data_IF_014523424038
#
_entry.id   IF_014523424038
#
_cell.length_a   1.000
_cell.length_b   1.000
_cell.length_c   1.000
_cell.angle_alpha   90.00
_cell.angle_beta   90.00
_cell.angle_gamma   90.00
#
_symmetry.space_group_name_H-M   'P 1'
#
loop_
_entity.id
_entity.type
_entity.pdbx_description
1 polymer ?
#
# COMPACT_ATOMS: atom_id res chain seq x y z
N UNK A 1 -7.95 -0.93 24.15
CA UNK A 1 -6.51 -0.74 23.47
C UNK A 1 -7.36 -1.49 22.34
N UNK A 2 -7.38 -2.88 22.46
CA UNK A 2 -7.95 -4.10 21.51
C UNK A 2 -8.86 -3.91 20.95
N UNK A 3 -10.05 -3.70 21.37
CA UNK A 3 -11.40 -3.22 21.16
C UNK A 3 -11.20 -2.06 20.00
N UNK A 4 -10.28 -0.94 19.98
CA UNK A 4 -10.43 0.27 19.26
C UNK A 4 -10.34 -0.17 17.91
N UNK A 5 -8.84 -1.11 18.12
CA UNK A 5 -8.06 -1.52 17.08
C UNK A 5 -8.95 -2.34 15.81
N UNK A 6 -9.61 -3.27 16.58
CA UNK A 6 -10.53 -4.54 15.65
C UNK A 6 -11.72 -3.54 14.99
N UNK A 7 -12.44 -2.17 15.79
CA UNK A 7 -13.31 -1.21 15.23
C UNK A 7 -13.21 0.09 13.87
N UNK A 8 -11.49 -0.19 14.45
CA UNK A 8 -10.57 0.89 13.20
C UNK A 8 -11.04 0.12 11.95
N UNK A 9 -9.92 -1.15 12.23
CA UNK A 9 -9.95 -1.69 10.92
C UNK A 9 -11.12 -2.54 10.25
N UNK A 10 -12.46 -2.44 11.28
CA UNK A 10 -13.57 -3.30 10.45
C UNK A 10 -14.08 -1.68 9.60
N UNK A 11 -13.77 -0.91 10.08
CA UNK A 11 -14.73 0.42 9.82
C UNK A 11 -13.95 1.03 8.74
N UNK A 12 -12.59 0.97 8.32
CA UNK A 12 -11.68 1.18 7.68
C UNK A 12 -11.85 0.04 6.35
N UNK A 13 -12.19 -1.07 6.72
CA UNK A 13 -12.48 -2.02 5.93
C UNK A 13 -14.00 -2.14 4.67
N UNK A 14 -14.76 -1.50 5.98
CA UNK A 14 -16.42 -1.48 5.31
C UNK A 14 -16.19 0.07 4.40
N UNK A 15 -15.61 1.06 4.75
CA UNK A 15 -15.15 2.15 4.23
C UNK A 15 -15.18 1.84 2.83
N UNK A 16 -13.04 0.61 2.33
CA UNK A 16 -12.92 0.21 1.15
C UNK A 16 -13.90 -0.60 0.19
N UNK A 17 -14.67 -1.31 1.41
CA UNK A 17 -15.66 -2.05 0.70
C UNK A 17 -16.78 -1.35 -0.17
N UNK A 18 -17.48 -0.82 0.47
CA UNK A 18 -18.25 0.66 -0.01
C UNK A 18 -17.60 1.17 -1.19
N UNK A 19 -16.20 1.54 -1.26
CA UNK A 19 -15.81 2.43 -2.74
C UNK A 19 -15.94 1.38 -3.34
N UNK A 20 -15.36 0.51 -3.05
CA UNK A 20 -14.96 -0.63 -4.19
C UNK A 20 -16.17 -1.15 -4.90
N UNK A 21 -17.27 -1.80 -4.13
CA UNK A 21 -18.33 -1.64 -4.52
C UNK A 21 -19.18 -0.79 -5.93
N UNK A 22 -19.01 0.80 -5.29
CA UNK A 22 -19.24 1.74 -6.24
C UNK A 22 -18.49 1.68 -7.53
N UNK A 23 -17.54 2.06 -7.43
CA UNK A 23 -16.27 1.86 -8.57
C UNK A 23 -16.52 0.33 -9.53
N UNK A 24 -17.09 -0.62 -9.11
CA UNK A 24 -17.44 -2.16 -9.91
C UNK A 24 -18.88 -1.57 -10.44
N UNK A 25 -19.53 -1.17 -9.89
CA UNK A 25 -20.83 -0.48 -10.15
C UNK A 25 -20.77 0.33 -11.55
N UNK A 26 -20.02 1.33 -10.69
CA UNK A 26 -19.52 2.79 -12.59
C UNK A 26 -19.55 1.84 -13.64
N UNK A 27 -18.42 0.92 -13.11
CA UNK A 27 -17.78 0.13 -14.59
C UNK A 27 -19.29 -0.77 -15.08
N UNK A 28 -20.17 -1.22 -14.32
CA UNK A 28 -21.10 -2.03 -14.94
C UNK A 28 -22.50 -1.36 -15.76
N UNK A 29 -22.79 0.15 -14.97
CA UNK A 29 -23.30 0.63 -15.49
C UNK A 29 -23.31 1.75 -16.69
N UNK A 30 -22.19 2.31 -17.09
CA UNK A 30 -21.60 2.76 -17.96
C UNK A 30 -21.01 2.47 -19.48
N UNK A 31 -22.04 2.17 -20.09
CA UNK A 31 -21.40 2.06 -21.48
C UNK A 31 -21.80 3.38 -22.49
N UNK A 32 -21.60 4.61 -21.93
CA UNK A 32 -21.93 5.57 -22.90
C UNK A 32 -20.63 5.56 -24.31
N UNK A 33 -21.57 5.79 -24.83
CA UNK A 33 -21.09 5.85 -26.21
C UNK A 33 -20.81 7.40 -26.91
N UNK A 34 -19.17 7.41 -26.27
CA UNK A 34 -18.58 8.40 -26.80
C UNK A 34 -17.01 8.63 -26.75
N UNK A 35 -16.69 9.39 -27.52
CA UNK A 35 -15.01 9.47 -27.77
C UNK A 35 -14.27 7.64 -27.66
N UNK A 36 -13.11 7.21 -28.52
CA UNK A 36 -12.38 6.55 -28.11
C UNK A 36 -11.12 6.56 -27.51
N UNK A 37 -11.28 8.09 -26.86
CA UNK A 37 -10.68 7.86 -25.57
C UNK A 37 -11.22 7.23 -24.43
N UNK A 38 -12.64 7.56 -24.21
CA UNK A 38 -13.35 6.60 -22.99
C UNK A 38 -12.78 5.24 -22.89
N UNK A 39 -12.99 4.95 -24.37
CA UNK A 39 -12.48 3.06 -24.29
C UNK A 39 -11.31 2.95 -23.85
N UNK A 40 -10.04 3.88 -24.25
CA UNK A 40 -8.77 3.51 -24.04
C UNK A 40 -9.05 4.24 -22.62
N UNK A 41 -9.38 4.33 -22.52
CA UNK A 41 -8.82 5.22 -20.53
C UNK A 41 -9.65 3.85 -19.53
N UNK A 42 -10.50 3.59 -19.98
CA UNK A 42 -11.26 2.13 -18.98
C UNK A 42 -10.27 0.56 -19.30
N UNK A 43 -9.74 0.37 -20.77
CA UNK A 43 -9.30 -0.53 -21.09
C UNK A 43 -7.45 -0.26 -20.02
N UNK A 44 -7.32 0.44 -19.88
CA UNK A 44 -6.07 0.48 -18.96
C UNK A 44 -6.01 0.87 -17.65
N UNK A 45 -7.43 0.84 -17.52
CA UNK A 45 -7.58 1.68 -16.24
C UNK A 45 -6.38 0.86 -14.94
N UNK A 46 -6.67 -0.92 -15.26
CA UNK A 46 -6.11 -1.92 -14.67
C UNK A 46 -4.56 -1.74 -14.35
N UNK A 47 -3.34 -0.79 -15.15
CA UNK A 47 -2.66 -0.21 -15.33
C UNK A 47 -2.34 0.83 -14.84
N UNK A 48 -3.06 1.45 -13.98
CA UNK A 48 -2.74 2.55 -13.00
C UNK A 48 -2.23 2.31 -11.52
N UNK A 49 -0.96 2.76 -11.02
CA UNK A 49 -0.50 2.61 -9.75
C UNK A 49 -1.53 2.40 -8.55
N UNK A 50 -2.33 3.05 -8.59
CA UNK A 50 -3.49 3.85 -7.72
C UNK A 50 -4.83 2.46 -7.70
N UNK A 51 -5.39 2.19 -8.85
CA UNK A 51 -5.64 0.79 -8.82
C UNK A 51 -5.16 0.05 -7.72
N UNK A 52 -3.51 -0.35 -8.20
CA UNK A 52 -2.75 -1.59 -7.80
C UNK A 52 -2.35 -1.53 -6.23
N UNK A 53 -2.33 -0.13 -5.84
CA UNK A 53 -2.22 0.16 -4.59
C UNK A 53 -3.77 0.22 -3.68
N UNK A 54 -5.08 0.42 -4.02
CA UNK A 54 -6.18 0.11 -3.99
C UNK A 54 -6.11 -1.43 -3.65
N UNK A 55 -5.71 -1.86 -4.46
CA UNK A 55 -5.85 -3.62 -4.01
C UNK A 55 -5.27 -4.00 -2.94
N UNK A 56 -3.82 -3.16 -3.01
CA UNK A 56 -2.98 -3.72 -1.69
C UNK A 56 -3.65 -3.37 -0.19
N UNK A 57 -4.12 -2.11 -0.59
CA UNK A 57 -5.25 -1.16 0.59
C UNK A 57 -6.22 -2.71 1.40
N UNK A 58 -7.08 -2.69 0.21
CA UNK A 58 -8.38 -3.43 0.49
C UNK A 58 -7.66 -5.20 0.95
N UNK A 59 -6.76 -5.49 0.40
CA UNK A 59 -5.82 -6.93 1.03
C UNK A 59 -5.48 -6.91 2.29
N UNK A 60 -5.05 -5.92 2.36
CA UNK A 60 -4.43 -4.99 3.95
C UNK A 60 -5.57 -5.28 4.76
N UNK A 61 -6.53 -4.60 4.95
CA UNK A 61 -7.85 -4.35 6.01
C UNK A 61 -8.45 -5.28 5.71
N UNK A 62 -8.64 -6.67 4.77
CA UNK A 62 -9.32 -7.44 4.70
C UNK A 62 -8.89 -8.88 5.15
N UNK A 63 -7.19 -9.07 5.55
CA UNK A 63 -6.29 -9.45 6.27
C UNK A 63 -6.89 -9.20 7.66
N UNK A 64 -6.87 -8.20 7.96
CA UNK A 64 -6.82 -7.46 9.18
C UNK A 64 -8.22 -8.21 9.70
N UNK A 65 -9.44 -7.83 8.84
CA UNK A 65 -10.67 -8.46 9.81
C UNK A 65 -10.00 -9.73 9.55
N UNK A 66 -9.68 -10.31 9.00
CA UNK A 66 -9.24 -12.00 8.99
C UNK A 66 -8.92 -12.40 10.45
N UNK A 67 -7.73 -11.56 10.19
CA UNK A 67 -6.69 -12.02 11.48
C UNK A 67 -7.80 -11.61 13.02
N UNK A 68 -8.41 -10.83 13.00
CA UNK A 68 -9.80 -10.58 14.58
C UNK A 68 -10.43 -11.33 14.22
N UNK A 69 -11.08 -12.03 13.42
CA UNK A 69 -12.13 -13.15 13.33
C UNK A 69 -10.98 -14.82 13.71
N UNK A 70 -9.94 -15.14 13.26
CA UNK A 70 -9.02 -15.90 13.83
C UNK A 70 -8.53 -16.05 15.30
N UNK A 71 -8.35 -14.66 15.50
CA UNK A 71 -8.21 -14.59 17.19
C UNK A 71 -9.86 -14.80 17.90
N UNK A 72 -10.64 -14.96 17.47
CA UNK A 72 -11.99 -15.32 18.17
C UNK A 72 -12.33 -16.95 18.34
N UNK A 73 -11.17 -17.89 17.58
CA UNK A 73 -11.46 -19.31 17.26
C UNK A 73 -10.08 -19.66 18.23
N UNK A 74 -10.45 -20.90 19.25
CA UNK A 74 -9.48 -21.21 19.40
C UNK A 74 -8.60 -22.31 19.03
N UNK A 75 -7.19 -22.04 18.73
CA UNK A 75 -7.01 -23.14 18.01
C UNK A 75 -5.82 -22.40 16.35
N UNK A 76 -6.18 -21.03 16.06
CA UNK A 76 -5.82 -20.39 15.49
C UNK A 76 -5.13 -19.40 15.44
N UNK A 77 -4.48 -19.05 16.81
CA UNK A 77 -3.58 -17.91 16.67
C UNK A 77 -2.05 -18.14 16.23
N UNK A 78 -1.93 -19.26 15.98
CA UNK A 78 -0.60 -19.46 15.19
C UNK A 78 -0.44 -18.84 13.28
N UNK A 79 -1.68 -18.94 12.82
CA UNK A 79 -2.04 -18.89 11.93
C UNK A 79 -2.62 -17.14 11.56
N UNK A 80 -3.38 -16.91 12.91
CA UNK A 80 -3.49 -15.49 12.73
C UNK A 80 -1.74 -14.74 13.39
N UNK A 81 -1.55 -14.80 13.95
CA UNK A 81 -0.20 -14.10 14.08
C UNK A 81 0.85 -14.46 12.50
N UNK A 82 0.67 -15.48 11.75
CA UNK A 82 1.57 -15.20 10.81
C UNK A 82 0.83 -14.43 9.60
N UNK A 83 -0.64 -14.25 9.56
CA UNK A 83 -0.91 -13.22 8.81
C UNK A 83 -0.69 -12.07 8.92
N UNK A 84 -0.68 -11.64 10.20
CA UNK A 84 -0.92 -10.19 10.93
C UNK A 84 0.64 -10.03 10.30
N UNK A 85 1.36 -10.70 10.58
CA UNK A 85 3.13 -10.35 10.06
C UNK A 85 3.05 -10.01 8.37
N UNK A 86 2.72 -11.23 7.86
CA UNK A 86 2.83 -10.68 6.40
C UNK A 86 1.87 -9.44 5.86
N UNK A 87 0.73 -9.80 6.62
CA UNK A 87 -0.05 -7.92 6.37
C UNK A 87 0.64 -6.83 7.08
N UNK A 88 1.31 -7.07 7.75
CA UNK A 88 2.70 -5.80 8.60
C UNK A 88 3.32 -5.42 7.18
N UNK A 89 3.71 -6.84 6.84
CA UNK A 89 5.38 -6.00 5.58
C UNK A 89 4.29 -5.89 4.33
N UNK A 90 3.53 -6.09 4.25
CA UNK A 90 2.36 -5.57 3.14
C UNK A 90 2.22 -3.66 3.75
N UNK A 91 1.83 -3.67 4.56
CA UNK A 91 1.13 -2.43 5.18
C UNK A 91 2.34 -1.41 4.98
N UNK A 92 3.53 -1.66 5.70
CA UNK A 92 4.50 -0.78 5.72
C UNK A 92 5.28 -0.86 4.64
N UNK A 93 5.80 -1.47 3.78
CA UNK A 93 6.12 -1.98 2.86
C UNK A 93 6.05 -0.98 1.28
N UNK A 94 4.59 -1.49 1.40
CA UNK A 94 3.64 -1.07 0.54
C UNK A 94 2.65 -0.11 0.12
N UNK A 95 1.40 -0.14 1.65
CA UNK A 95 0.23 0.50 1.35
C UNK A 95 0.67 2.03 2.15
N UNK A 96 1.22 2.03 2.99
CA UNK A 96 2.03 3.57 3.35
C UNK A 96 2.81 4.25 2.47
N UNK A 97 3.75 3.76 2.57
CA UNK A 97 4.56 4.38 0.97
C UNK A 97 4.18 4.92 -0.16
N UNK A 98 3.48 3.91 -0.98
CA UNK A 98 2.51 4.17 -1.96
C UNK A 98 1.26 4.78 -2.09
N UNK A 99 0.70 4.81 -0.64
CA UNK A 99 -0.29 5.91 -0.36
C UNK A 99 0.04 7.25 -0.33
N UNK A 100 1.41 7.73 0.56
CA UNK A 100 2.34 8.90 0.20
C UNK A 100 2.57 9.47 -0.72
N UNK A 101 2.73 8.66 -1.46
CA UNK A 101 3.20 8.73 -3.22
C UNK A 101 1.94 9.27 -3.91
N UNK A 102 1.26 8.72 -4.28
CA UNK A 102 -0.05 8.72 -5.09
C UNK A 102 -0.87 9.47 -4.53
N UNK A 103 -0.67 10.12 -3.58
CA UNK A 103 -2.49 11.47 -3.27
C UNK A 103 -1.65 12.85 -3.35
N UNK A 104 -0.37 12.81 -3.43
CA UNK A 104 0.25 14.32 -3.48
C UNK A 104 0.20 14.17 -5.34
N UNK A 105 0.75 12.78 -5.80
CA UNK A 105 0.78 13.04 -7.23
C UNK A 105 -0.52 12.51 -8.21
N UNK A 106 -1.72 12.68 -7.43
CA UNK A 106 -3.16 12.89 -8.19
C UNK A 106 -3.07 14.33 -8.13
N UNK A 107 -3.18 14.80 -6.35
CA UNK A 107 -3.58 15.99 -6.66
C UNK A 107 -3.00 17.54 -6.74
N UNK A 108 -1.67 17.25 -6.88
CA UNK A 108 -0.75 18.27 -7.76
C UNK A 108 -1.34 18.37 -9.50
N UNK A 109 -1.29 16.76 -9.82
CA UNK A 109 -1.40 16.70 -11.23
C UNK A 109 -3.04 17.29 -11.42
N UNK A 110 -3.80 17.07 -10.68
CA UNK A 110 -5.20 17.73 -10.56
C UNK A 110 -5.36 18.96 -10.71
N UNK A 111 -4.71 19.63 -9.87
CA UNK A 111 -4.84 21.26 -9.59
C UNK A 111 -4.16 21.92 -10.99
N UNK A 112 -3.23 21.07 -11.67
CA UNK A 112 -1.83 21.69 -12.45
C UNK A 112 -2.83 21.63 -13.93
N UNK A 113 -3.41 20.35 -14.25
CA UNK A 113 -3.65 20.08 -14.97
C UNK A 113 -5.00 18.86 -15.09
N UNK A 114 -5.39 18.98 -14.51
CA UNK A 114 -6.78 17.91 -14.65
C UNK A 114 -7.17 16.81 -16.02
N UNK A 115 -7.30 17.68 -16.72
CA UNK A 115 -7.40 16.15 -17.72
C UNK A 115 -6.15 15.22 -18.71
N UNK A 116 -5.36 14.93 -18.02
CA UNK A 116 -4.16 14.36 -18.09
C UNK A 116 -4.70 13.31 -17.05
N UNK A 117 -5.91 13.06 -16.26
CA UNK A 117 -5.77 11.95 -15.37
C UNK A 117 -7.16 11.77 -14.77
N UNK A 118 -8.02 13.12 -14.38
CA UNK A 118 -9.41 13.07 -14.49
C UNK A 118 -10.14 14.00 -15.00
N UNK A 119 -9.97 13.92 -15.90
CA UNK A 119 -10.95 14.44 -17.61
C UNK A 119 -12.49 14.91 -17.15
N UNK A 120 -13.37 15.98 -16.99
CA UNK A 120 -14.34 16.66 -16.99
C UNK A 120 -15.62 15.40 -16.82
N UNK A 121 -15.46 15.05 -18.19
CA UNK A 121 -16.48 14.45 -18.63
C UNK A 121 -16.76 13.14 -17.31
N UNK A 122 -15.54 12.93 -17.07
CA UNK A 122 -15.30 11.59 -15.42
C UNK A 122 -15.88 11.96 -14.28
N UNK A 123 -15.49 13.50 -13.85
CA UNK A 123 -17.26 13.66 -13.16
C UNK A 123 -18.36 13.39 -13.07
N UNK A 124 -18.49 13.35 -14.40
CA UNK A 124 -20.25 13.40 -14.25
C UNK A 124 -20.74 11.81 -14.13
N UNK A 125 -19.52 10.89 -13.94
CA UNK A 125 -19.33 9.10 -14.09
C UNK A 125 -19.11 9.10 -12.38
N UNK A 126 -17.80 9.26 -11.96
CA UNK A 126 -17.53 9.30 -10.69
C UNK A 126 -17.93 10.15 -9.72
N UNK A 127 -18.48 9.79 -8.86
CA UNK A 127 -18.90 10.93 -7.33
C UNK A 127 -17.90 11.22 -6.76
N UNK A 128 -17.60 12.42 -6.26
CA UNK A 128 -16.19 12.64 -6.05
C UNK A 128 -16.05 12.51 -4.60
N UNK A 129 -17.01 11.59 -3.98
CA UNK A 129 -16.64 10.82 -2.49
C UNK A 129 -16.14 9.22 -2.80
N UNK A 130 -16.16 8.95 -4.21
CA UNK A 130 -15.49 7.95 -4.90
C UNK A 130 -14.40 8.42 -4.84
N UNK A 131 -14.09 9.13 -5.54
CA UNK A 131 -12.70 10.30 -6.27
C UNK A 131 -11.77 10.53 -5.21
N UNK A 132 -11.84 10.55 -4.21
CA UNK A 132 -11.49 10.79 -2.61
C UNK A 132 -11.10 9.51 -1.77
N UNK A 133 -12.22 8.31 -1.95
CA UNK A 133 -11.81 6.99 -1.99
C UNK A 133 -10.77 6.74 -2.18
N UNK A 134 -10.49 6.53 -3.55
CA UNK A 134 -9.50 6.15 -4.34
C UNK A 134 -7.84 6.56 -4.30
N UNK A 135 -8.24 8.32 -4.16
CA UNK A 135 -6.71 9.15 -4.06
C UNK A 135 -6.93 9.83 -2.93
N UNK A 136 -7.43 10.22 -2.02
CA UNK A 136 -6.99 10.33 -0.81
C UNK A 136 -7.18 9.92 0.09
N UNK A 137 -8.03 9.01 0.59
CA UNK A 137 -7.81 8.26 1.94
C UNK A 137 -7.29 7.04 1.50
N UNK A 138 -6.30 6.76 0.37
CA UNK A 138 -5.10 5.95 0.08
C UNK A 138 -3.74 6.44 1.06
N UNK A 139 -3.84 7.35 1.44
CA UNK A 139 -2.91 7.71 2.50
C UNK A 139 -3.44 8.20 3.63
N UNK A 140 -4.76 8.91 4.18
CA UNK A 140 -4.96 9.45 5.12
C UNK A 140 -5.43 8.04 6.03
N UNK A 141 -6.05 7.14 6.00
CA UNK A 141 -6.23 6.21 6.74
C UNK A 141 -5.23 5.34 6.70
N UNK A 142 -4.59 4.95 5.73
CA UNK A 142 -3.36 4.21 6.28
C UNK A 142 -2.18 4.93 7.19
N UNK A 143 -2.02 6.78 7.07
CA UNK A 143 -1.39 7.11 8.15
C UNK A 143 -2.08 7.39 9.35
N UNK A 144 -3.51 6.81 9.71
CA UNK A 144 -4.11 7.43 10.25
C UNK A 144 -4.05 5.82 11.39
N UNK A 145 -4.07 4.78 11.07
CA UNK A 145 -3.93 2.88 11.26
C UNK A 145 -2.11 3.30 11.52
N UNK A 146 -1.49 3.97 11.17
CA UNK A 146 -0.22 3.79 11.37
C UNK A 146 0.50 4.49 12.67
N UNK A 147 -0.15 5.16 13.11
CA UNK A 147 0.12 6.52 14.29
C UNK A 147 -0.96 5.87 15.22
N UNK A 148 -2.02 4.80 15.46
CA UNK A 148 -3.09 4.37 16.16
C UNK A 148 -2.36 2.53 16.47
N UNK A 149 -2.14 1.84 15.49
CA UNK A 149 -1.76 0.58 15.79
C UNK A 149 -0.16 0.34 15.92
N UNK A 150 -0.24 -0.67 16.54
CA UNK A 150 1.42 -1.55 16.39
C UNK A 150 1.63 -2.49 15.17
N UNK A 151 2.63 -1.51 14.24
CA UNK A 151 3.41 -2.42 13.47
C UNK A 151 4.57 -2.94 13.39
N UNK A 152 4.30 -4.51 12.75
CA UNK A 152 5.91 -4.70 13.03
C UNK A 152 6.60 -4.62 11.76
N UNK A 153 7.63 -3.33 11.47
CA UNK A 153 8.35 -3.49 10.35
C UNK A 153 9.54 -4.19 9.83
N UNK A 154 9.67 -4.88 8.55
CA UNK A 154 10.33 -5.25 8.46
C UNK A 154 11.90 -5.18 8.17
N UNK A 155 12.96 -5.73 8.23
CA UNK A 155 14.22 -5.81 7.87
C UNK A 155 14.60 -4.94 6.38
N UNK A 156 15.77 -3.72 6.28
CA UNK A 156 15.89 -3.24 5.16
C UNK A 156 16.00 -4.15 3.94
N UNK A 157 16.79 -5.42 4.55
CA UNK A 157 17.20 -6.24 3.01
C UNK A 157 15.58 -6.80 2.44
N UNK A 158 14.57 -7.11 3.73
CA UNK A 158 13.51 -7.86 3.17
C UNK A 158 12.46 -6.56 2.56
N UNK A 159 12.52 -5.42 2.80
CA UNK A 159 12.22 -3.94 2.64
C UNK A 159 12.05 -3.47 1.17
N UNK A 160 13.54 -3.72 0.72
CA UNK A 160 13.95 -3.45 -0.30
C UNK A 160 13.67 -4.62 -1.21
N UNK A 161 13.82 -6.16 -1.25
CA UNK A 161 13.26 -7.09 -1.90
C UNK A 161 11.60 -7.27 -2.05
N UNK A 162 10.86 -6.74 -1.49
CA UNK A 162 9.85 -6.61 -1.93
C UNK A 162 9.21 -5.00 -2.44
N UNK A 163 9.99 -3.90 -1.87
CA UNK A 163 9.77 -3.06 -2.98
C UNK A 163 9.75 -2.53 -4.28
N UNK A 164 11.40 -3.71 -4.52
CA UNK A 164 11.91 -4.12 -5.83
C UNK A 164 10.96 -5.23 -6.45
N UNK A 165 10.13 -6.12 -5.69
CA UNK A 165 9.31 -6.95 -6.38
C UNK A 165 8.14 -6.44 -6.78
N UNK A 166 7.34 -5.70 -6.09
CA UNK A 166 6.51 -4.62 -6.28
C UNK A 166 6.51 -3.36 -7.40
N UNK A 167 7.07 -2.42 -6.86
CA UNK A 167 7.64 -1.81 -8.25
C UNK A 167 8.41 -1.44 -9.48
N UNK A 168 9.28 -2.81 -9.43
CA UNK A 168 9.80 -3.67 -10.87
C UNK A 168 8.63 -4.09 -11.57
N UNK A 169 7.92 -5.07 -11.22
CA UNK A 169 6.65 -5.25 -11.71
C UNK A 169 5.86 -4.18 -12.09
N UNK A 170 5.47 -3.35 -11.19
CA UNK A 170 4.66 -1.97 -11.79
C UNK A 170 5.27 -1.07 -13.30
N UNK A 171 7.13 -1.07 -13.17
CA UNK A 171 7.87 -1.34 -14.32
C UNK A 171 7.64 -1.47 -15.41
N UNK A 172 7.49 -2.97 -15.35
CA UNK A 172 7.43 -4.10 -16.26
C UNK A 172 6.27 -3.62 -17.05
N UNK A 173 5.03 -3.51 -15.97
CA UNK A 173 3.20 -2.93 -16.81
C UNK A 173 3.30 -1.56 -17.25
N UNK A 174 4.26 -0.37 -17.00
CA UNK A 174 4.58 1.00 -17.36
C UNK A 174 5.17 0.78 -18.58
N UNK A 175 6.08 0.16 -18.60
CA UNK A 175 6.68 0.18 -20.34
C UNK A 175 6.47 -0.78 -20.83
N UNK A 176 5.67 -2.31 -20.47
CA UNK A 176 5.12 -2.57 -21.06
C UNK A 176 3.89 -2.10 -21.90
N UNK A 177 3.05 -1.21 -21.18
CA UNK A 177 2.02 -0.35 -22.00
C UNK A 177 2.60 0.42 -23.12
N UNK A 178 3.91 0.89 -23.09
CA UNK A 178 4.71 1.32 -24.06
C UNK A 178 4.72 0.50 -25.27
N UNK A 179 5.25 -0.14 -24.53
CA UNK A 179 5.78 -1.16 -25.95
C UNK A 179 4.75 -2.01 -27.07
N UNK A 180 3.80 -2.19 -26.12
CA UNK A 180 2.31 -2.48 -26.67
C UNK A 180 1.31 -1.73 -27.53
N UNK A 181 1.66 -0.29 -27.07
CA UNK A 181 0.10 0.05 -27.85
C UNK A 181 1.13 1.38 -28.19
N UNK A 182 2.07 1.90 -28.47
CA UNK A 182 3.04 2.74 -28.71
C UNK A 182 2.06 4.48 -28.13
N UNK A 183 1.97 4.04 -26.92
CA UNK A 183 1.63 5.06 -25.86
C UNK A 183 2.00 5.24 -24.24
N UNK A 184 2.10 6.40 -23.83
CA UNK A 184 2.31 6.25 -22.55
C UNK A 184 1.02 6.42 -21.45
N UNK A 185 1.30 5.54 -20.31
CA UNK A 185 0.17 5.51 -19.84
C UNK A 185 0.40 7.12 -18.54
N UNK A 186 1.36 7.26 -18.74
CA UNK A 186 0.99 8.74 -17.61
C UNK A 186 2.10 9.48 -18.68
N UNK A 187 0.83 10.59 -19.55
CA UNK A 187 1.31 11.84 -19.97
C UNK A 187 2.71 12.11 -19.79
N UNK A 188 3.58 12.56 -18.70
CA UNK A 188 4.92 13.13 -18.31
C UNK A 188 5.89 12.51 -18.91
N UNK A 189 5.99 10.95 -19.83
CA UNK A 189 6.77 10.13 -19.96
C UNK A 189 7.04 10.38 -21.73
N UNK A 190 5.34 10.83 -22.40
CA UNK A 190 5.94 11.42 -23.69
C UNK A 190 7.03 12.38 -23.99
N UNK A 191 7.56 13.35 -22.77
CA UNK A 191 7.97 14.29 -23.24
C UNK A 191 9.46 14.47 -22.53
N UNK A 192 10.05 12.51 -22.52
CA UNK A 192 11.44 12.21 -22.03
C UNK A 192 11.30 10.77 -23.13
N UNK A 193 12.91 10.82 -23.27
CA UNK A 193 13.46 9.94 -24.12
C UNK A 193 13.20 8.42 -22.57
N UNK A 194 13.34 7.68 -23.21
CA UNK A 194 13.75 6.11 -22.78
C UNK A 194 14.03 5.99 -21.53
N UNK A 195 15.25 6.60 -21.67
CA UNK A 195 16.59 6.77 -20.60
C UNK A 195 15.94 7.44 -19.30
N UNK A 196 15.48 8.61 -19.80
CA UNK A 196 14.85 9.76 -18.85
C UNK A 196 13.63 9.42 -18.14
N UNK A 197 13.10 8.26 -18.71
CA UNK A 197 11.73 8.40 -18.38
C UNK A 197 12.06 6.67 -17.32
N UNK A 198 13.24 5.83 -17.17
CA UNK A 198 13.81 5.18 -16.54
C UNK A 198 14.37 5.65 -15.48
N UNK A 199 15.33 6.70 -15.71
CA UNK A 199 16.19 7.36 -14.36
C UNK A 199 14.38 7.82 -13.33
N UNK A 200 13.89 8.86 -14.49
CA UNK A 200 12.40 9.23 -13.55
C UNK A 200 11.58 7.85 -12.48
N UNK A 201 11.55 6.85 -12.95
CA UNK A 201 11.07 5.81 -11.96
C UNK A 201 12.11 5.54 -11.26
N UNK A 202 13.31 5.35 -11.43
CA UNK A 202 14.26 4.82 -10.16
C UNK A 202 13.76 6.18 -9.26
N UNK A 203 14.18 7.57 -9.72
CA UNK A 203 13.87 8.52 -8.52
C UNK A 203 12.37 8.43 -7.87
N UNK A 204 11.30 7.56 -8.22
CA UNK A 204 10.12 7.39 -7.87
C UNK A 204 10.10 6.38 -6.84
N UNK A 205 11.00 5.37 -6.92
CA UNK A 205 11.03 4.38 -6.18
C UNK A 205 11.90 4.68 -4.71
N UNK A 206 13.12 5.52 -5.41
CA UNK A 206 13.82 6.02 -4.34
C UNK A 206 12.70 7.11 -3.15
N UNK A 207 12.26 7.88 -3.71
CA UNK A 207 10.86 8.63 -2.96
C UNK A 207 10.29 7.70 -2.37
N UNK A 208 9.82 6.76 -2.60
CA UNK A 208 9.15 5.62 -2.35
C UNK A 208 9.41 5.07 -0.78
N UNK A 209 11.21 4.66 -1.26
CA UNK A 209 11.90 4.13 0.12
C UNK A 209 11.86 5.27 0.68
N UNK A 210 11.81 6.43 0.73
CA UNK A 210 12.30 7.81 1.76
C UNK A 210 10.58 7.87 2.40
N UNK A 211 9.48 7.80 1.65
CA UNK A 211 8.36 8.11 2.53
C UNK A 211 8.50 6.41 3.61
N UNK A 212 8.85 4.97 3.59
CA UNK A 212 8.91 3.83 4.02
C UNK A 212 9.87 4.24 5.40
N UNK A 213 11.04 5.32 5.28
CA UNK A 213 12.05 5.60 6.15
C UNK A 213 11.42 6.76 7.25
N UNK A 214 10.12 7.02 6.63
CA UNK A 214 9.57 8.42 7.11
C UNK A 214 8.56 7.54 8.38
N UNK A 215 7.60 7.24 7.53
CA UNK A 215 6.45 5.72 8.17
C UNK A 215 7.22 5.56 9.57
N UNK A 216 8.46 4.66 9.32
CA UNK A 216 9.27 3.77 10.14
C UNK A 216 9.87 4.96 11.67
N UNK A 217 10.73 5.90 10.79
CA UNK A 217 10.63 7.18 11.85
C UNK A 217 9.17 7.63 12.90
N UNK A 218 8.31 7.89 12.32
CA UNK A 218 7.23 8.18 12.89
C UNK A 218 6.82 6.78 13.51
N UNK A 219 6.63 5.48 13.21
CA UNK A 219 6.82 4.70 14.10
C UNK A 219 7.34 4.54 15.47
N UNK A 220 8.36 4.46 15.20
CA UNK A 220 9.51 4.77 16.42
C UNK A 220 9.26 5.80 17.40
N UNK A 221 9.20 6.78 16.73
CA UNK A 221 8.15 7.98 17.76
C UNK A 221 7.30 8.10 18.13
N UNK A 222 6.25 7.19 17.75
CA UNK A 222 5.14 7.59 18.32
C UNK A 222 5.05 5.71 19.30
N UNK A 223 5.86 5.20 19.46
CA UNK A 223 5.72 3.83 19.79
C UNK A 223 4.83 2.65 19.36
N UNK A 224 4.65 2.97 18.20
CA UNK A 224 3.88 1.77 17.01
C UNK A 224 4.93 1.33 16.06
N UNK A 225 6.35 1.23 16.06
CA UNK A 225 6.65 0.42 15.65
C UNK A 225 7.71 -0.87 15.80
N UNK A 226 7.47 -1.99 15.59
CA UNK A 226 8.20 -3.07 16.21
C UNK A 226 9.12 -3.76 15.14
N UNK A 227 10.31 -3.91 15.29
CA UNK A 227 11.30 -4.47 14.11
C UNK A 227 11.78 -6.14 14.72
N UNK A 228 11.24 -6.15 13.53
CA UNK A 228 11.24 -7.90 13.51
C UNK A 228 12.78 -8.61 13.97
N UNK A 229 13.77 -7.76 13.71
CA UNK A 229 15.26 -8.56 14.06
C UNK A 229 14.96 -8.66 15.68
N UNK A 230 14.28 -7.56 16.37
CA UNK A 230 14.58 -7.39 18.02
C UNK A 230 13.54 -8.94 18.64
N UNK A 231 12.46 -9.26 17.92
CA UNK A 231 11.59 -10.24 18.08
C UNK A 231 12.51 -11.68 17.86
N UNK A 232 13.43 -11.85 16.51
CA UNK A 232 13.97 -12.73 16.23
C UNK A 232 15.13 -13.43 17.55
N UNK A 233 15.92 -12.14 17.94
CA UNK A 233 16.90 -12.21 19.52
C UNK A 233 16.35 -12.56 20.32
N UNK A 234 15.04 -12.21 20.94
CA UNK A 234 14.60 -12.27 21.69
C UNK A 234 13.82 -13.84 22.01
N UNK A 235 13.13 -14.04 21.10
CA UNK A 235 12.66 -15.62 21.10
C UNK A 235 13.60 -16.78 20.86
N UNK A 236 14.84 -16.21 20.06
CA UNK A 236 16.33 -17.36 19.84
C UNK A 236 17.23 -17.42 21.34
N UNK A 237 17.08 -16.06 22.21
CA UNK A 237 17.50 -16.08 23.51
C UNK A 237 16.71 -16.73 24.27
N UNK A 238 15.34 -16.26 24.11
CA UNK A 238 14.15 -17.05 25.40
C UNK A 238 14.25 -18.51 25.27
N UNK A 239 14.34 -18.82 23.57
CA UNK A 239 14.59 -20.44 23.38
C UNK A 239 15.80 -21.03 24.01
N UNK A 240 16.73 -20.33 23.68
CA UNK A 240 18.21 -20.86 24.25
C UNK A 240 18.54 -20.98 25.48
N UNK A 241 17.77 -20.01 26.35
CA UNK A 241 17.71 -20.17 28.08
C UNK A 241 16.81 -21.09 28.38
N UNK A 242 15.71 -21.21 27.73
CA UNK A 242 14.68 -22.74 28.03
C UNK A 242 15.38 -23.93 27.86
N UNK A 243 16.08 -23.65 26.73
CA UNK A 243 17.11 -25.07 26.52
C UNK A 243 17.99 -25.65 27.38
N UNK A 244 18.30 -24.67 28.27
CA UNK A 244 19.81 -24.49 29.05
C UNK A 244 20.79 -24.34 28.25
N UNK A 245 21.00 -23.41 26.99
CA UNK A 245 21.81 -23.75 26.00
C UNK A 245 22.81 -22.45 25.76
N UNK A 246 22.41 -21.34 27.30
CA UNK A 246 23.45 -20.29 27.73
C UNK A 246 24.22 -20.57 28.99
N UNK A 247 25.57 -20.27 28.70
CA UNK A 247 26.01 -20.29 29.58
C UNK A 247 25.68 -18.99 30.90
N UNK A 248 25.54 -18.89 32.30
CA UNK A 248 25.30 -18.15 33.28
C UNK A 248 26.61 -17.21 32.59
N UNK A 249 26.30 -16.13 32.56
CA UNK A 249 27.51 -15.11 32.58
C UNK A 249 27.82 -14.80 33.56
N UNK A 250 28.98 -15.53 34.47
CA UNK A 250 29.45 -15.03 35.68
C UNK A 250 29.61 -13.51 36.01
N UNK A 251 28.83 -12.91 36.49
CA UNK A 251 29.11 -11.85 37.01
C UNK A 251 30.23 -11.59 37.61
N UNK A 252 31.89 -11.31 36.92
CA UNK A 252 33.07 -10.77 37.57
C UNK A 252 32.70 -9.12 38.13
N UNK A 253 32.60 -9.08 39.53
CA UNK A 253 32.62 -8.06 40.29
C UNK A 253 34.07 -6.64 39.41
#
# INVERSE_FOLDING_TARGET
MAVNEKLLHASIFGFYLAVMIRVVMIGNFNEPSSAGFFKLYIKFSSRFLTKWTFIMIFTYYSCMVLVHLLNLISGYSKISNKLRRIADTIFTVIVVPTGMFITPGFWITYNINRDLIFPTWLEEIIPGWVNHGVHTFNSILPLMDLLLVKHTFSPWPETLYYTALYFGSYMVCLFGTYFQHDFWLYPIFEKMTLLQSFLTCIAFVSMILLFHYIARLAGVKYGTCEVEMRQKKENHYSKNVSNGNVPLRQKNK
#
